data_IF_169840594796
#
_entry.id   IF_169840594796
#
_cell.length_a   1.000
_cell.length_b   1.000
_cell.length_c   1.000
_cell.angle_alpha   90.00
_cell.angle_beta   90.00
_cell.angle_gamma   90.00
#
_symmetry.space_group_name_H-M   'P 1'
#
loop_
_entity.id
_entity.type
_entity.pdbx_description
1 polymer ?
#
# COMPACT_ATOMS: atom_id res chain seq x y z
N UNK A 1 37.71 -14.97 -16.70
CA UNK A 1 36.39 -14.54 -17.00
C UNK A 1 35.49 -14.38 -17.52
N UNK A 2 34.47 -14.77 -18.01
CA UNK A 2 34.25 -14.48 -20.20
C UNK A 2 33.61 -13.56 -19.81
N UNK A 3 33.65 -12.70 -21.13
CA UNK A 3 32.95 -11.08 -21.16
C UNK A 3 31.26 -11.53 -20.92
N UNK A 4 30.52 -12.88 -21.79
CA UNK A 4 28.98 -13.06 -21.39
C UNK A 4 28.92 -12.98 -19.59
N UNK A 5 29.41 -13.32 -18.48
CA UNK A 5 29.60 -13.77 -17.37
C UNK A 5 29.26 -12.34 -16.33
N UNK A 6 30.41 -11.36 -16.86
CA UNK A 6 30.54 -10.22 -16.58
C UNK A 6 29.24 -9.20 -16.96
N UNK A 7 28.61 -9.40 -18.05
CA UNK A 7 27.13 -8.84 -18.48
C UNK A 7 26.27 -9.26 -17.71
N UNK A 8 26.35 -10.62 -17.76
CA UNK A 8 25.10 -11.57 -16.93
C UNK A 8 24.73 -10.62 -15.39
N UNK A 9 25.90 -10.68 -14.49
CA UNK A 9 25.88 -10.07 -13.26
C UNK A 9 25.83 -8.68 -13.60
N UNK A 10 26.16 -7.74 -14.17
CA UNK A 10 26.05 -6.24 -14.29
C UNK A 10 24.32 -6.24 -14.09
N UNK A 11 23.76 -6.86 -15.41
CA UNK A 11 22.54 -6.83 -15.26
C UNK A 11 21.65 -7.30 -14.06
N UNK A 12 22.08 -8.36 -13.44
CA UNK A 12 21.01 -9.26 -12.79
C UNK A 12 21.14 -8.00 -11.17
N UNK A 13 22.74 -7.41 -10.83
CA UNK A 13 22.97 -6.06 -9.76
C UNK A 13 21.80 -5.09 -10.27
N UNK A 14 21.91 -4.65 -12.00
CA UNK A 14 21.17 -3.18 -11.87
C UNK A 14 19.44 -3.63 -11.52
N UNK A 15 19.12 -4.85 -12.31
CA UNK A 15 18.25 -5.22 -11.85
C UNK A 15 17.45 -5.67 -10.46
N UNK A 16 18.64 -5.88 -9.99
CA UNK A 16 18.38 -6.22 -8.11
C UNK A 16 17.92 -4.90 -7.58
N UNK A 17 18.99 -3.75 -7.82
CA UNK A 17 18.80 -2.82 -7.40
C UNK A 17 17.74 -1.88 -7.60
N UNK A 18 17.36 -2.33 -8.71
CA UNK A 18 15.98 -1.57 -9.21
C UNK A 18 14.78 -1.86 -8.23
N UNK A 19 14.54 -3.20 -8.36
CA UNK A 19 13.73 -3.78 -7.43
C UNK A 19 13.68 -3.53 -6.21
N UNK A 20 14.85 -3.45 -5.70
CA UNK A 20 14.76 -3.24 -3.84
C UNK A 20 14.46 -1.75 -3.91
N UNK A 21 14.23 -0.80 -4.76
CA UNK A 21 14.08 0.72 -4.63
C UNK A 21 12.73 0.89 -4.70
N UNK A 22 12.22 -0.06 -5.68
CA UNK A 22 10.72 -0.04 -5.82
C UNK A 22 9.56 -0.33 -4.52
N UNK A 23 10.59 -1.83 -4.28
CA UNK A 23 10.03 -2.57 -3.16
C UNK A 23 10.15 -1.48 -2.15
N UNK A 24 10.82 -0.63 -1.77
CA UNK A 24 11.22 -0.33 -0.63
C UNK A 24 10.11 0.86 -0.46
N UNK A 25 10.36 1.71 -2.03
CA UNK A 25 9.70 3.05 -1.90
C UNK A 25 7.81 2.60 -2.10
N UNK A 26 7.71 1.27 -2.78
CA UNK A 26 6.16 1.17 -2.08
C UNK A 26 5.41 0.62 -0.45
N UNK A 27 6.81 0.56 -0.11
CA UNK A 27 6.54 0.06 1.38
C UNK A 27 5.93 1.61 2.45
N UNK A 28 6.95 2.36 1.45
CA UNK A 28 7.31 3.89 2.77
C UNK A 28 5.70 4.11 2.36
N UNK A 29 5.25 4.30 0.78
CA UNK A 29 4.17 4.93 0.24
C UNK A 29 3.06 4.70 0.89
N UNK A 30 3.25 2.95 1.12
CA UNK A 30 2.09 2.64 1.74
C UNK A 30 2.11 3.29 3.46
N UNK A 31 2.98 3.36 3.71
CA UNK A 31 3.36 3.22 5.63
C UNK A 31 2.50 5.10 5.72
N UNK A 32 3.22 5.89 4.58
CA UNK A 32 2.33 6.89 4.55
C UNK A 32 1.44 6.98 4.77
N UNK A 33 0.58 6.55 3.60
CA UNK A 33 -0.83 6.54 3.21
C UNK A 33 -1.42 6.26 4.12
N UNK A 34 -1.07 5.27 5.17
CA UNK A 34 -1.74 4.84 6.03
C UNK A 34 -1.86 5.79 7.75
N UNK A 35 -0.57 6.80 7.48
CA UNK A 35 -0.35 7.57 8.77
C UNK A 35 -1.16 8.76 8.71
N UNK A 36 -1.45 9.51 7.23
CA UNK A 36 -2.32 10.31 7.05
C UNK A 36 -3.73 9.88 7.05
N UNK A 37 -4.05 8.65 6.99
CA UNK A 37 -5.59 8.21 7.08
C UNK A 37 -5.44 8.34 8.66
N UNK A 38 -5.09 7.49 9.41
CA UNK A 38 -4.91 7.59 10.65
C UNK A 38 -5.12 9.19 11.69
N UNK A 39 -4.22 9.99 10.90
CA UNK A 39 -4.35 11.63 11.41
C UNK A 39 -5.90 12.02 10.64
N UNK A 40 -6.41 11.94 9.33
CA UNK A 40 -7.04 11.57 9.34
C UNK A 40 -9.02 11.79 9.69
N UNK A 41 -8.75 10.77 10.04
CA UNK A 41 -9.87 9.79 11.16
C UNK A 41 -9.48 10.67 12.79
N UNK A 42 -8.63 10.91 12.89
CA UNK A 42 -8.54 11.58 14.33
C UNK A 42 -8.74 12.82 14.82
N UNK A 43 -8.59 13.74 13.57
CA UNK A 43 -9.03 14.88 13.44
C UNK A 43 -10.42 15.01 12.87
N UNK A 44 -10.75 14.53 12.25
CA UNK A 44 -12.53 14.55 12.21
C UNK A 44 -13.20 13.64 13.26
N UNK A 45 -12.49 12.77 14.19
CA UNK A 45 -13.29 12.15 15.04
C UNK A 45 -13.88 11.07 14.41
N UNK A 46 -13.64 10.55 12.95
CA UNK A 46 -14.53 9.59 12.10
C UNK A 46 -14.22 7.97 13.24
N UNK A 47 -15.60 7.70 13.19
CA UNK A 47 -16.34 6.15 14.00
C UNK A 47 -16.96 5.29 12.23
N UNK A 48 -16.02 4.16 13.79
CA UNK A 48 -16.49 2.87 12.51
C UNK A 48 -17.81 2.66 12.72
N UNK A 49 -18.46 2.53 11.47
CA UNK A 49 -19.76 2.22 11.46
C UNK A 49 -20.13 0.79 11.11
N UNK A 50 -19.54 0.41 9.99
CA UNK A 50 -19.76 -1.19 10.07
C UNK A 50 -18.25 -1.67 9.37
N UNK A 51 -18.47 -3.05 8.75
CA UNK A 51 -17.95 -4.10 7.78
C UNK A 51 -18.58 -4.40 7.16
N UNK A 52 -18.11 -4.10 5.60
CA UNK A 52 -18.70 -4.44 4.62
C UNK A 52 -18.12 -6.12 3.87
N UNK A 53 -18.74 -6.87 4.08
CA UNK A 53 -17.54 -8.28 3.94
C UNK A 53 -17.25 -8.12 2.29
N UNK A 54 -16.62 -9.24 1.99
CA UNK A 54 -15.64 -9.52 0.97
C UNK A 54 -16.94 -10.12 0.11
N UNK A 55 -17.42 -9.60 -1.24
CA UNK A 55 -18.45 -10.09 -1.79
C UNK A 55 -18.13 -10.71 -3.14
N UNK A 56 -16.54 -11.18 -3.42
CA UNK A 56 -16.14 -11.53 -3.86
C UNK A 56 -14.21 -11.56 -4.32
N UNK A 57 -14.33 -12.23 -5.23
CA UNK A 57 -12.29 -12.32 -5.50
C UNK A 57 -11.65 -10.92 -5.78
N UNK A 58 -12.27 -10.33 -6.34
CA UNK A 58 -12.09 -8.66 -6.42
C UNK A 58 -12.70 -7.40 -5.49
N UNK A 59 -13.27 -7.87 -4.65
CA UNK A 59 -13.73 -6.93 -3.46
C UNK A 59 -13.39 -7.54 -2.19
N UNK A 60 -12.48 -6.57 -1.85
CA UNK A 60 -11.44 -6.96 -0.21
C UNK A 60 -12.79 -6.31 0.57
N UNK A 61 -12.56 -6.78 1.91
CA UNK A 61 -13.68 -6.47 3.08
C UNK A 61 -12.94 -5.12 3.28
N UNK A 62 -14.05 -4.40 3.53
CA UNK A 62 -13.94 -2.97 3.01
C UNK A 62 -14.49 -2.54 5.12
N UNK A 63 -13.60 -1.45 6.05
CA UNK A 63 -14.00 -1.02 6.82
C UNK A 63 -14.84 0.66 6.79
N UNK A 64 -16.60 0.86 7.36
CA UNK A 64 -16.61 1.81 7.12
C UNK A 64 -16.10 2.81 7.88
N UNK A 65 -16.28 4.05 7.82
CA UNK A 65 -16.06 4.92 8.57
C UNK A 65 -16.87 6.23 8.31
N UNK A 66 -17.30 6.94 9.00
CA UNK A 66 -18.57 7.87 9.83
C UNK A 66 -17.85 9.03 9.97
N UNK A 67 -17.64 10.08 9.27
CA UNK A 67 -16.71 11.15 9.64
C UNK A 67 -17.81 12.09 9.52
N UNK A 68 -18.03 12.98 10.69
CA UNK A 68 -19.55 13.65 10.42
C UNK A 68 -20.82 13.49 9.36
N UNK A 69 -21.38 14.11 8.83
CA UNK A 69 -21.76 13.47 7.71
C UNK A 69 -21.61 13.09 6.27
N UNK A 70 -20.22 12.49 6.41
CA UNK A 70 -19.76 11.35 5.38
C UNK A 70 -19.15 10.29 5.28
N UNK A 71 -19.32 9.38 4.89
CA UNK A 71 -19.07 8.10 4.30
C UNK A 71 -17.67 7.45 3.95
N UNK A 72 -16.92 7.03 4.51
CA UNK A 72 -15.66 6.39 4.15
C UNK A 72 -15.29 5.24 3.91
N UNK A 73 -15.03 4.72 2.80
CA UNK A 73 -15.01 3.04 2.60
C UNK A 73 -12.93 3.11 2.62
N UNK A 74 -12.81 1.84 3.57
CA UNK A 74 -11.04 1.81 3.62
C UNK A 74 -10.95 0.06 3.39
N UNK A 75 -10.28 -0.10 2.54
CA UNK A 75 -9.53 -1.59 2.37
C UNK A 75 -8.55 -1.75 3.55
N UNK A 76 -9.27 -2.71 4.59
CA UNK A 76 -8.25 -3.00 5.33
C UNK A 76 -6.60 -4.03 4.61
#
# INVERSE_FOLDING_TARGET
MSKKLKEFLIWTIAFGTVGAIIYGGSHMVKNYRNQQWDEFIAEQHCMVVGKQPSTGFFSPAQTIYRCGNSLYYRND
#
